data_IF_788076200557
#
_entry.id   IF_788076200557
#
_cell.length_a   1.000
_cell.length_b   1.000
_cell.length_c   1.000
_cell.angle_alpha   90.00
_cell.angle_beta   90.00
_cell.angle_gamma   90.00
#
_symmetry.space_group_name_H-M   'P 1'
#
loop_
_entity.id
_entity.type
_entity.pdbx_description
1 polymer ?
#
# COMPACT_ATOMS: atom_id res chain seq x y z
N UNK A 1 0.99 34.94 14.98
CA UNK A 1 0.41 34.70 13.81
C UNK A 1 0.89 33.86 13.01
N UNK A 2 0.25 32.32 12.54
CA UNK A 2 0.78 31.26 11.71
C UNK A 2 1.21 31.89 10.52
N UNK A 3 2.22 31.85 10.17
CA UNK A 3 2.54 31.93 8.85
C UNK A 3 2.14 30.92 7.91
N UNK A 4 1.76 31.08 6.69
CA UNK A 4 1.08 29.93 5.68
C UNK A 4 1.97 29.95 4.56
N UNK A 5 2.63 28.58 5.18
CA UNK A 5 3.77 27.92 4.44
C UNK A 5 3.11 27.24 3.48
N UNK A 6 3.43 27.68 1.98
CA UNK A 6 3.85 27.17 0.98
C UNK A 6 4.53 25.88 1.15
N UNK A 7 3.92 24.64 0.35
CA UNK A 7 4.93 23.56 0.31
C UNK A 7 6.41 23.41 -0.35
N UNK A 8 6.43 24.68 -1.13
CA UNK A 8 7.65 24.79 -2.12
C UNK A 8 8.70 25.78 -1.29
N UNK A 9 8.05 26.27 -0.16
CA UNK A 9 9.06 26.80 0.99
C UNK A 9 9.57 25.69 2.32
N UNK A 10 8.85 24.69 2.27
CA UNK A 10 9.84 23.54 2.99
C UNK A 10 11.06 23.75 3.56
N UNK A 11 11.53 24.00 3.96
CA UNK A 11 12.97 23.04 4.17
C UNK A 11 13.03 22.01 4.82
N UNK A 12 13.67 21.20 4.12
CA UNK A 12 13.66 19.51 4.16
C UNK A 12 15.08 19.47 5.52
N UNK A 13 15.52 20.23 5.94
CA UNK A 13 16.84 20.50 6.07
C UNK A 13 17.05 19.63 7.75
N UNK A 14 15.75 19.36 8.38
CA UNK A 14 15.43 18.65 9.49
C UNK A 14 15.38 16.87 9.35
N UNK A 15 15.36 16.95 7.86
CA UNK A 15 15.22 15.36 7.50
C UNK A 15 17.16 14.87 7.48
N UNK A 16 17.85 16.25 6.83
CA UNK A 16 19.04 15.47 6.93
C UNK A 16 19.37 15.37 8.49
N UNK A 17 18.95 16.40 9.70
CA UNK A 17 19.40 16.72 10.99
C UNK A 17 18.93 15.06 11.89
N UNK A 18 17.87 14.61 11.22
CA UNK A 18 17.25 13.61 11.84
C UNK A 18 17.13 12.11 10.92
N UNK A 19 17.11 12.48 10.06
CA UNK A 19 17.08 11.41 9.18
C UNK A 19 17.57 9.80 9.27
N UNK A 20 18.88 10.40 10.01
CA UNK A 20 19.94 9.30 10.16
C UNK A 20 19.25 8.00 10.86
N UNK A 21 18.62 8.11 12.12
CA UNK A 21 17.58 7.33 13.09
C UNK A 21 16.32 6.74 12.81
N UNK A 22 16.13 5.64 12.56
CA UNK A 22 14.52 5.18 11.99
C UNK A 22 13.76 5.17 13.31
N UNK A 23 12.24 5.40 13.20
CA UNK A 23 11.60 5.09 13.94
C UNK A 23 11.74 4.70 15.52
N UNK A 24 12.27 3.86 15.17
CA UNK A 24 12.45 2.13 16.45
C UNK A 24 13.84 2.91 17.13
N UNK A 25 14.91 3.36 16.70
CA UNK A 25 15.83 4.16 17.13
C UNK A 25 15.51 5.35 17.86
N UNK A 26 14.31 5.67 18.16
CA UNK A 26 13.81 6.95 18.51
C UNK A 26 13.12 6.34 20.23
N UNK A 27 12.57 5.11 19.62
CA UNK A 27 11.71 4.29 20.80
C UNK A 27 12.53 3.81 21.69
N UNK A 28 13.52 2.99 21.18
CA UNK A 28 14.66 2.32 21.87
C UNK A 28 14.90 3.17 22.76
N UNK A 29 15.92 4.07 22.36
CA UNK A 29 16.87 5.34 23.10
C UNK A 29 16.25 6.45 23.73
N UNK A 30 14.81 6.22 23.82
CA UNK A 30 14.01 7.17 24.15
C UNK A 30 14.39 8.61 24.05
N UNK A 31 14.93 8.91 22.50
CA UNK A 31 15.47 9.84 22.14
C UNK A 31 14.13 11.02 21.72
N UNK A 32 14.17 12.05 22.40
CA UNK A 32 13.17 13.24 22.17
C UNK A 32 13.42 14.39 20.42
N UNK A 33 12.41 14.43 19.70
CA UNK A 33 12.19 15.50 18.98
C UNK A 33 11.94 16.58 19.73
N UNK A 34 12.88 17.28 19.85
CA UNK A 34 12.52 18.90 20.17
C UNK A 34 11.72 19.98 19.26
N UNK A 35 12.00 19.52 17.86
CA UNK A 35 11.28 20.76 17.51
C UNK A 35 9.54 20.59 17.60
N UNK A 36 8.93 21.49 17.08
CA UNK A 36 7.80 21.67 16.71
C UNK A 36 7.36 21.93 15.23
N UNK A 37 6.84 20.74 15.26
CA UNK A 37 6.46 20.14 13.14
C UNK A 37 4.97 20.59 13.25
N UNK A 38 4.34 21.19 14.21
CA UNK A 38 2.79 21.10 14.05
C UNK A 38 2.53 21.45 12.68
N UNK A 39 2.59 23.14 12.54
CA UNK A 39 2.46 24.03 11.33
C UNK A 39 3.05 23.32 10.11
N UNK A 40 4.48 22.86 9.88
CA UNK A 40 4.92 22.11 8.86
C UNK A 40 3.71 20.56 8.60
N UNK A 41 4.14 19.92 8.93
CA UNK A 41 3.05 19.11 9.03
C UNK A 41 1.90 19.08 8.50
N UNK A 42 0.43 20.12 9.14
CA UNK A 42 -0.62 20.53 8.30
C UNK A 42 -0.41 20.60 6.98
N UNK A 43 0.62 21.63 7.11
CA UNK A 43 0.75 21.70 5.56
C UNK A 43 1.15 21.12 4.67
N UNK A 44 2.10 19.81 4.93
CA UNK A 44 2.10 18.51 4.25
C UNK A 44 0.92 17.54 4.19
N UNK A 45 0.29 17.69 5.06
CA UNK A 45 -0.92 16.76 4.72
C UNK A 45 -2.08 17.35 4.02
N UNK A 46 -1.97 18.42 4.54
CA UNK A 46 -3.10 19.19 3.51
C UNK A 46 -2.40 19.49 1.57
N UNK A 47 -1.33 19.41 1.82
CA UNK A 47 -0.24 19.17 0.22
C UNK A 47 -0.70 18.30 -0.12
N UNK A 48 -0.53 16.99 0.43
CA UNK A 48 -0.38 15.55 -0.19
C UNK A 48 -2.07 15.26 -0.47
N UNK A 49 -3.29 15.25 0.83
CA UNK A 49 -4.52 15.29 0.19
C UNK A 49 -4.77 16.09 -1.17
N UNK A 50 -4.43 17.25 -1.49
CA UNK A 50 -4.74 18.06 -2.31
C UNK A 50 -4.07 17.30 -3.76
N UNK A 51 -3.09 16.42 -3.96
CA UNK A 51 -2.51 15.56 -4.59
C UNK A 51 -2.75 14.45 -5.06
N UNK A 52 -3.28 13.62 -3.97
CA UNK A 52 -4.37 12.66 -3.97
C UNK A 52 -5.40 12.62 -4.52
N UNK A 53 -5.77 13.85 -4.14
CA UNK A 53 -7.35 13.95 -4.93
C UNK A 53 -6.96 15.01 -6.62
N UNK A 54 -6.06 14.73 -6.80
CA UNK A 54 -5.77 15.33 -8.28
C UNK A 54 -5.30 14.53 -9.42
N UNK A 55 -4.35 13.41 -8.51
CA UNK A 55 -4.23 12.62 -8.94
C UNK A 55 -4.97 11.44 -9.36
N UNK A 56 -5.51 10.97 -8.62
CA UNK A 56 -6.63 9.43 -8.46
C UNK A 56 -8.08 10.26 -8.62
N UNK A 57 -8.91 10.19 -9.92
CA UNK A 57 -10.11 10.01 -9.81
C UNK A 57 -10.86 8.91 -9.35
N UNK A 58 -10.44 8.15 -8.52
CA UNK A 58 -11.44 6.55 -7.82
C UNK A 58 -11.34 7.30 -6.55
N UNK A 59 -13.36 6.69 -6.22
CA UNK A 59 -13.31 6.61 -4.76
C UNK A 59 -12.42 5.76 -3.89
N UNK A 60 -11.34 4.57 -3.88
CA UNK A 60 -10.61 4.26 -3.24
C UNK A 60 -9.77 4.96 -2.79
N UNK A 61 -9.32 6.23 -3.32
CA UNK A 61 -8.60 7.21 -2.48
C UNK A 61 -8.52 7.89 -1.18
N UNK A 62 -10.38 7.87 -0.96
CA UNK A 62 -10.70 8.24 0.29
C UNK A 62 -10.30 7.28 1.77
N UNK A 63 -9.66 6.04 1.06
CA UNK A 63 -9.09 5.22 1.89
C UNK A 63 -8.00 5.68 2.36
N UNK A 64 -6.93 6.48 1.64
CA UNK A 64 -5.47 6.81 1.80
C UNK A 64 -5.48 8.25 2.51
N UNK A 65 -6.83 9.24 2.10
CA UNK A 65 -7.00 10.18 2.86
C UNK A 65 -7.80 10.70 3.99
N UNK A 66 -8.22 9.03 4.31
CA UNK A 66 -9.27 9.01 6.10
C UNK A 66 -7.74 8.23 7.02
N UNK A 67 -7.23 7.25 6.19
CA UNK A 67 -6.11 7.12 6.93
C UNK A 67 -4.94 8.32 7.32
N UNK A 68 -4.72 8.92 6.40
CA UNK A 68 -3.94 10.36 6.95
C UNK A 68 -4.28 11.34 7.97
N UNK A 69 -5.30 11.11 8.04
CA UNK A 69 -6.30 12.12 8.70
C UNK A 69 -6.73 11.62 10.07
N UNK A 70 -6.85 10.52 10.05
CA UNK A 70 -6.87 9.73 11.15
C UNK A 70 -5.62 9.28 12.23
N UNK A 71 -4.46 9.20 11.47
CA UNK A 71 -3.20 9.09 11.63
C UNK A 71 -2.67 10.66 12.76
N UNK A 72 -2.94 11.62 12.36
CA UNK A 72 -2.53 12.78 12.96
C UNK A 72 -3.51 13.11 13.52
N UNK A 73 -5.18 12.80 13.77
CA UNK A 73 -5.71 12.85 14.76
C UNK A 73 -5.26 12.05 16.17
N UNK A 74 -4.80 10.87 15.66
CA UNK A 74 -4.77 9.76 16.47
C UNK A 74 -3.49 10.26 17.28
N UNK A 75 -1.87 11.23 16.40
CA UNK A 75 -0.64 11.84 17.50
C UNK A 75 -1.06 13.07 17.95
N UNK A 76 -2.39 13.44 17.69
CA UNK A 76 -2.16 14.82 18.82
C UNK A 76 -3.13 14.35 20.10
N UNK A 77 -3.73 13.47 19.98
CA UNK A 77 -4.22 12.27 21.18
C UNK A 77 -2.93 11.73 22.00
N UNK A 78 -2.05 11.73 21.51
CA UNK A 78 -1.03 10.86 22.11
C UNK A 78 -0.69 9.24 22.19
N UNK A 79 -2.17 9.07 21.09
CA UNK A 79 -2.15 7.50 20.71
C UNK A 79 -0.87 7.08 19.56
N UNK A 80 -0.07 6.53 20.23
CA UNK A 80 1.31 6.68 19.40
C UNK A 80 0.97 4.92 18.31
N UNK A 81 0.66 4.59 18.82
CA UNK A 81 -0.07 2.71 18.08
C UNK A 81 -1.09 3.01 17.12
N UNK A 82 -2.05 4.17 17.48
CA UNK A 82 -3.45 4.06 16.44
C UNK A 82 -2.46 5.27 15.42
N UNK A 83 -1.53 6.15 15.36
CA UNK A 83 -1.12 7.52 15.06
C UNK A 83 0.06 6.50 13.72
N UNK A 84 0.89 5.76 14.50
CA UNK A 84 1.64 5.04 13.47
C UNK A 84 0.56 3.52 12.62
N UNK A 85 -0.08 3.01 13.02
CA UNK A 85 -1.52 2.21 12.48
C UNK A 85 -1.76 2.82 11.07
N UNK A 86 -1.66 3.52 11.19
CA UNK A 86 -2.56 4.71 10.31
C UNK A 86 -2.14 5.49 9.30
N UNK A 87 -0.46 5.65 9.22
CA UNK A 87 0.79 5.81 8.89
C UNK A 87 0.87 4.23 7.75
N UNK A 88 1.23 3.09 8.89
CA UNK A 88 0.83 2.19 8.14
C UNK A 88 -0.31 1.71 6.41
N UNK A 89 -1.32 1.94 7.31
CA UNK A 89 -2.57 2.14 6.36
C UNK A 89 -2.24 3.02 5.15
N UNK A 90 -2.23 4.23 5.25
CA UNK A 90 -1.80 5.24 4.81
C UNK A 90 -0.92 4.64 3.38
N UNK A 91 0.02 4.62 3.62
CA UNK A 91 1.70 3.68 2.88
C UNK A 91 0.96 3.02 1.77
N UNK A 92 0.08 1.85 2.35
CA UNK A 92 -0.49 0.66 1.93
C UNK A 92 -1.68 1.15 0.66
N UNK A 93 -2.41 2.15 1.13
CA UNK A 93 -3.72 2.40 0.67
C UNK A 93 -3.22 3.11 -0.90
N UNK A 94 -1.64 4.14 -0.75
CA UNK A 94 -1.70 5.00 -1.53
C UNK A 94 -0.34 4.20 -2.26
N UNK A 95 0.02 3.27 -2.14
CA UNK A 95 1.15 2.46 -2.85
C UNK A 95 -0.02 1.56 -3.99
N UNK A 96 -0.95 1.09 -3.50
CA UNK A 96 -1.99 0.29 -3.97
C UNK A 96 -3.17 1.15 -5.20
N UNK A 97 -3.27 2.51 -5.08
CA UNK A 97 -3.79 3.03 -5.86
C UNK A 97 -2.85 3.61 -7.07
N UNK A 98 -1.54 3.94 -6.73
CA UNK A 98 -0.55 4.07 -7.77
C UNK A 98 -0.53 2.62 -8.48
N UNK A 99 -0.49 1.41 -7.78
CA UNK A 99 -0.46 0.17 -8.93
C UNK A 99 -2.11 0.01 -9.39
N UNK A 100 -2.44 0.15 -8.84
CA UNK A 100 -4.46 0.13 -9.63
C UNK A 100 -4.04 1.08 -10.88
N UNK A 101 -3.60 2.09 -10.79
CA UNK A 101 -3.29 3.06 -12.04
C UNK A 101 -2.27 2.66 -13.04
N UNK A 102 -1.88 1.88 -12.93
CA UNK A 102 -0.63 1.37 -14.03
C UNK A 102 -1.00 0.07 -14.20
N UNK A 103 -2.33 -0.57 -14.04
CA UNK A 103 -2.75 -1.74 -14.69
C UNK A 103 -3.43 -1.52 -15.74
N UNK A 104 -4.03 -0.33 -15.76
CA UNK A 104 -4.89 -0.14 -17.43
C UNK A 104 -5.88 -0.82 -17.41
N UNK A 105 -6.87 -0.87 -16.51
CA UNK A 105 -7.88 -1.41 -16.36
C UNK A 105 -9.12 -0.66 -16.06
N UNK A 106 -10.22 -0.81 -16.46
CA UNK A 106 -11.35 0.57 -16.48
C UNK A 106 -12.20 -0.19 -15.77
N UNK A 107 -12.30 -1.40 -15.18
CA UNK A 107 -12.99 -2.17 -13.68
C UNK A 107 -12.12 -3.05 -13.30
N UNK A 108 -10.89 -2.17 -12.61
CA UNK A 108 -9.77 -2.60 -11.67
C UNK A 108 -10.73 -4.06 -10.53
N UNK A 109 -10.36 -5.08 -10.61
CA UNK A 109 -10.93 -5.91 -9.52
C UNK A 109 -10.26 -5.56 -8.31
N UNK A 110 -8.99 -4.87 -8.07
CA UNK A 110 -8.45 -4.71 -6.54
C UNK A 110 -9.16 -3.41 -6.37
N UNK A 111 -9.67 -2.58 -7.25
CA UNK A 111 -10.37 -1.18 -6.52
C UNK A 111 -11.61 -1.48 -6.65
N UNK A 112 -12.37 -2.20 -7.30
CA UNK A 112 -13.37 -3.25 -6.90
C UNK A 112 -13.54 -3.92 -5.24
N UNK A 113 -12.75 -4.57 -4.90
CA UNK A 113 -12.51 -5.09 -3.64
C UNK A 113 -12.64 -3.92 -2.59
N UNK A 114 -11.53 -2.89 -2.72
CA UNK A 114 -11.67 -2.19 -1.53
C UNK A 114 -13.21 -1.22 -1.82
N UNK A 115 -13.73 -0.55 -3.04
CA UNK A 115 -14.46 0.12 -2.74
C UNK A 115 -16.58 -0.63 -1.93
N UNK A 116 -16.38 -2.56 -2.31
CA UNK A 116 -17.17 -2.79 -1.90
C UNK A 116 -16.87 -3.71 -0.81
N UNK A 117 -15.64 -3.17 -0.13
CA UNK A 117 -15.38 -3.70 1.45
C UNK A 117 -14.77 -5.53 1.39
N UNK A 118 -14.62 -5.82 -0.17
CA UNK A 118 -14.88 -7.53 -0.12
C UNK A 118 -13.52 -7.76 0.26
N UNK A 119 -12.39 -6.70 0.36
CA UNK A 119 -10.75 -6.90 0.50
C UNK A 119 -10.63 -8.47 1.67
N UNK A 120 -11.29 -8.28 2.77
CA UNK A 120 -11.32 -9.23 3.80
C UNK A 120 -11.79 -10.63 3.63
N UNK A 121 -12.90 -10.73 2.26
CA UNK A 121 -13.47 -12.13 2.35
C UNK A 121 -12.45 -12.45 1.32
N UNK A 122 -12.28 -11.79 0.32
CA UNK A 122 -10.88 -12.62 -0.97
C UNK A 122 -9.91 -12.99 0.31
N UNK A 123 -9.33 -12.43 1.36
CA UNK A 123 -8.22 -12.95 2.03
C UNK A 123 -8.86 -14.48 3.05
N UNK A 124 -9.23 -14.20 3.53
CA UNK A 124 -10.46 -14.99 4.24
C UNK A 124 -10.53 -16.71 3.35
N UNK A 125 -10.46 -16.27 1.82
CA UNK A 125 -10.43 -17.33 1.24
C UNK A 125 -8.89 -17.82 0.79
N UNK A 126 -8.45 -17.05 1.22
CA UNK A 126 -6.70 -17.53 0.86
C UNK A 126 -6.63 -16.81 -0.79
N UNK A 127 -7.54 -15.55 -1.15
CA UNK A 127 -6.58 -15.51 -2.28
C UNK A 127 -5.81 -14.33 -1.94
N UNK A 128 -4.89 -14.36 -1.76
CA UNK A 128 -3.46 -13.68 -1.02
C UNK A 128 -2.52 -13.94 -2.02
N UNK A 129 -1.74 -13.04 -2.32
CA UNK A 129 -0.07 -12.75 -3.04
C UNK A 129 0.61 -12.60 -1.32
N UNK A 130 1.57 -12.94 -1.13
CA UNK A 130 2.57 -12.80 0.65
C UNK A 130 3.46 -12.21 -0.27
N UNK A 131 4.23 -12.33 -1.54
CA UNK A 131 5.05 -11.42 -1.87
C UNK A 131 5.38 -10.90 -3.09
N UNK A 132 5.75 -9.91 -3.51
CA UNK A 132 6.48 -10.15 -5.14
C UNK A 132 6.94 -11.24 -5.99
N UNK A 133 7.94 -12.13 -5.15
CA UNK A 133 8.36 -13.33 -5.91
C UNK A 133 7.15 -14.38 -6.38
N UNK A 134 6.16 -14.02 -5.23
CA UNK A 134 5.12 -14.88 -5.58
C UNK A 134 4.28 -14.82 -6.91
N UNK A 135 4.05 -13.20 -6.89
CA UNK A 135 3.47 -12.38 -7.98
C UNK A 135 3.90 -12.70 -9.35
N UNK A 136 5.72 -12.61 -9.24
CA UNK A 136 5.97 -12.30 -10.46
C UNK A 136 6.67 -13.67 -11.17
N UNK A 137 6.37 -14.80 -10.03
CA UNK A 137 6.62 -16.19 -10.00
C UNK A 137 5.11 -16.65 -11.31
N UNK A 138 3.97 -16.26 -10.80
CA UNK A 138 3.08 -16.63 -11.27
C UNK A 138 2.82 -16.57 -12.96
N UNK A 139 3.12 -14.91 -13.31
CA UNK A 139 3.49 -14.42 -14.26
C UNK A 139 4.55 -15.43 -15.12
N UNK A 140 5.33 -15.65 -14.66
CA UNK A 140 6.82 -15.78 -15.53
C UNK A 140 6.26 -17.25 -16.11
N UNK A 141 5.22 -18.27 -15.02
CA UNK A 141 4.82 -19.11 -15.33
C UNK A 141 4.23 -19.40 -17.07
N UNK A 142 3.44 -18.44 -17.41
CA UNK A 142 2.72 -18.46 -18.55
C UNK A 142 3.43 -17.25 -19.32
N UNK A 143 3.85 -15.99 -18.90
CA UNK A 143 4.41 -15.14 -20.32
C UNK A 143 6.25 -14.89 -20.00
N UNK A 144 6.12 -15.77 -19.39
CA UNK A 144 8.16 -15.67 -19.18
C UNK A 144 8.60 -14.77 -18.47
N UNK A 145 9.89 -14.16 -18.02
CA UNK A 145 10.78 -13.80 -17.50
C UNK A 145 10.22 -11.68 -17.45
N UNK A 146 10.37 -11.60 -16.66
CA UNK A 146 10.33 -9.68 -17.34
C UNK A 146 9.14 -8.95 -17.62
N UNK A 147 7.75 -10.02 -17.33
CA UNK A 147 6.28 -9.90 -17.98
C UNK A 147 5.56 -8.57 -17.24
N UNK A 148 5.47 -7.39 -17.61
CA UNK A 148 4.51 -6.57 -16.86
C UNK A 148 2.92 -7.15 -16.77
N UNK A 149 2.29 -7.05 -15.90
CA UNK A 149 1.18 -7.65 -15.70
C UNK A 149 0.10 -6.10 -15.88
N UNK A 150 -0.83 -6.53 -16.87
CA UNK A 150 -1.72 -5.54 -16.94
C UNK A 150 -3.15 -6.07 -17.54
N UNK A 151 -4.12 -5.21 -17.63
CA UNK A 151 -5.40 -5.47 -18.12
C UNK A 151 -5.86 -7.20 -17.49
N UNK A 152 -6.12 -7.75 -18.67
CA UNK A 152 -6.39 -9.05 -18.16
C UNK A 152 -5.54 -9.91 -17.62
N UNK A 153 -4.34 -9.86 -18.12
CA UNK A 153 -2.79 -11.32 -17.57
C UNK A 153 -2.79 -10.97 -16.12
N UNK A 154 -2.99 -9.72 -15.26
CA UNK A 154 -3.36 -9.32 -14.16
C UNK A 154 -3.87 -10.79 -12.89
N UNK A 155 -4.82 -11.17 -14.03
CA UNK A 155 -5.60 -12.32 -13.75
C UNK A 155 -4.93 -13.56 -13.14
N UNK A 156 -3.38 -13.91 -14.05
CA UNK A 156 -2.84 -14.95 -13.97
C UNK A 156 -2.03 -14.85 -12.32
N UNK A 157 -1.85 -13.84 -11.92
CA UNK A 157 -1.42 -13.71 -10.58
C UNK A 157 -2.41 -14.30 -9.54
N UNK A 158 -3.63 -14.55 -10.02
CA UNK A 158 -5.18 -15.23 -8.74
C UNK A 158 -4.71 -16.80 -8.95
N UNK A 159 -5.87 -17.29 -8.60
CA UNK A 159 -6.12 -18.86 -7.98
C UNK A 159 -7.02 -18.90 -9.22
N UNK A 160 -6.54 -20.19 -10.47
CA UNK A 160 -7.26 -20.54 -11.09
C UNK A 160 -8.68 -21.89 -10.08
N UNK A 161 -9.39 -21.84 -10.74
CA UNK A 161 -10.90 -22.25 -10.50
C UNK A 161 -12.15 -22.34 -11.22
N UNK A 162 -12.83 -23.54 -11.15
CA UNK A 162 -13.50 -24.19 -12.07
C UNK A 162 -14.57 -23.13 -12.05
N UNK A 163 -15.48 -23.33 -13.46
CA UNK A 163 -16.97 -22.62 -12.97
C UNK A 163 -17.91 -22.65 -11.92
N UNK A 164 -17.70 -23.58 -11.31
CA UNK A 164 -18.34 -23.81 -10.18
C UNK A 164 -18.30 -22.90 -9.18
N UNK A 165 -16.52 -23.14 -8.38
CA UNK A 165 -15.89 -22.66 -7.48
C UNK A 165 -15.88 -21.20 -7.43
N UNK A 166 -15.78 -20.60 -8.80
CA UNK A 166 -15.52 -19.05 -9.23
C UNK A 166 -16.87 -18.70 -9.36
N UNK A 167 -18.31 -18.51 -9.10
CA UNK A 167 -19.17 -18.90 -8.98
C UNK A 167 -19.74 -17.77 -8.25
N UNK A 168 -19.11 -17.78 -6.61
CA UNK A 168 -19.53 -16.63 -5.82
C UNK A 168 -18.12 -15.77 -6.00
N UNK A 169 -17.61 -15.61 -6.60
CA UNK A 169 -16.53 -14.27 -6.98
C UNK A 169 -16.61 -13.98 -8.38
N UNK A 170 -17.75 -13.73 -9.14
CA UNK A 170 -18.08 -13.07 -10.43
C UNK A 170 -17.56 -11.75 -10.76
N UNK A 171 -17.57 -11.05 -9.88
CA UNK A 171 -16.81 -9.39 -10.21
C UNK A 171 -15.01 -9.86 -9.59
N UNK A 172 -14.76 -10.59 -9.22
CA UNK A 172 -13.00 -10.64 -8.80
C UNK A 172 -12.60 -11.81 -9.63
N UNK A 173 -13.36 -12.82 -10.77
CA UNK A 173 -12.43 -13.21 -12.25
C UNK A 173 -12.72 -13.28 -13.16
N UNK A 174 -11.64 -13.84 -14.06
CA UNK A 174 -11.60 -13.44 -15.56
C UNK A 174 -11.82 -14.90 -16.08
N UNK A 175 -12.03 -15.03 -17.33
CA UNK A 175 -11.89 -16.15 -18.06
C UNK A 175 -10.82 -16.57 -18.50
N UNK A 176 -10.07 -18.00 -18.55
CA UNK A 176 -8.97 -18.06 -18.92
C UNK A 176 -8.56 -17.98 -20.53
N UNK A 177 -9.92 -18.44 -21.22
CA UNK A 177 -9.85 -18.50 -22.49
C UNK A 177 -9.55 -17.25 -23.21
N UNK A 178 -10.32 -15.84 -22.70
CA UNK A 178 -9.83 -14.85 -23.10
C UNK A 178 -8.51 -14.23 -22.56
N UNK A 179 -8.37 -14.53 -21.59
CA UNK A 179 -6.21 -14.50 -20.93
C UNK A 179 -6.09 -15.06 -22.64
N UNK A 180 -6.09 -16.30 -22.81
CA UNK A 180 -5.59 -17.37 -23.37
C UNK A 180 -5.67 -16.65 -24.90
N UNK A 181 -6.33 -16.02 -26.00
CA UNK A 181 -6.78 -15.33 -26.53
C UNK A 181 -6.27 -13.71 -26.49
N UNK A 182 -5.97 -12.97 -25.22
CA UNK A 182 -5.44 -11.41 -25.64
C UNK A 182 -3.95 -11.98 -25.85
N UNK A 183 -3.12 -12.86 -25.24
CA UNK A 183 -1.81 -13.30 -25.04
C UNK A 183 -1.48 -14.27 -25.87
N UNK A 184 -1.97 -15.13 -26.79
CA UNK A 184 -1.59 -15.98 -27.45
C UNK A 184 -0.57 -16.96 -26.55
N UNK A 185 -0.96 -17.13 -25.42
CA UNK A 185 -1.02 -18.43 -24.69
C UNK A 185 -1.52 -19.77 -24.83
N UNK A 186 -1.49 -20.85 -23.89
CA UNK A 186 -2.04 -21.73 -23.68
C UNK A 186 -1.82 -21.96 -22.32
N UNK A 187 -3.33 -21.95 -21.40
CA UNK A 187 -3.19 -22.26 -19.67
C UNK A 187 -3.51 -23.35 -19.64
N UNK A 188 -2.80 -24.47 -19.07
CA UNK A 188 -3.65 -25.72 -18.81
C UNK A 188 -3.64 -26.17 -17.33
N UNK A 189 -4.84 -25.12 -16.58
CA UNK A 189 -4.68 -25.03 -15.03
C UNK A 189 -5.88 -25.87 -14.21
N UNK A 190 -5.93 -26.72 -13.18
CA UNK A 190 -6.34 -27.38 -12.35
C UNK A 190 -7.11 -26.32 -11.59
N UNK A 191 -8.63 -26.62 -11.58
CA UNK A 191 -9.35 -25.88 -9.94
C UNK A 191 -8.49 -25.95 -8.60
N UNK A 192 -7.91 -25.08 -8.04
CA UNK A 192 -7.31 -25.14 -7.05
C UNK A 192 -8.14 -25.97 -5.60
N UNK A 193 -9.64 -25.96 -5.64
CA UNK A 193 -10.83 -26.80 -4.74
C UNK A 193 -11.00 -28.22 -5.40
N UNK A 194 -10.81 -28.46 -6.37
CA UNK A 194 -11.32 -29.61 -6.68
C UNK A 194 -10.89 -30.30 -7.98
N UNK A 195 -9.44 -29.94 -8.20
CA UNK A 195 -8.75 -30.74 -9.31
C UNK A 195 -9.25 -30.82 -10.74
N UNK A 196 -10.88 -30.51 -10.71
CA UNK A 196 -11.00 -30.34 -12.09
C UNK A 196 -10.36 -29.35 -13.30
N UNK A 197 -10.92 -29.00 -14.02
CA UNK A 197 -10.34 -27.90 -15.39
C UNK A 197 -11.01 -26.85 -14.82
N UNK A 198 -9.60 -25.67 -14.86
CA UNK A 198 -10.31 -24.27 -14.17
C UNK A 198 -10.54 -23.71 -15.54
N UNK A 199 -11.50 -22.82 -15.42
CA UNK A 199 -11.92 -21.95 -16.08
C UNK A 199 -12.02 -20.17 -15.99
N UNK A 200 -11.87 -19.85 -15.04
CA UNK A 200 -11.12 -18.76 -14.73
C UNK A 200 -10.18 -18.36 -13.82
N UNK A 201 -9.79 -17.75 -13.44
CA UNK A 201 -9.02 -17.19 -12.57
C UNK A 201 -9.64 -15.96 -11.34
N UNK A 202 -9.63 -16.38 -10.19
CA UNK A 202 -9.82 -15.25 -9.20
C UNK A 202 -8.50 -14.39 -8.92
N UNK A 203 -8.77 -13.25 -8.96
CA UNK A 203 -7.25 -12.35 -8.03
C UNK A 203 -7.07 -12.80 -7.00
N UNK A 204 -5.49 -12.70 -6.81
CA UNK A 204 -4.94 -12.90 -5.64
C UNK A 204 -5.31 -11.29 -4.99
N UNK A 205 -5.34 -11.37 -3.70
CA UNK A 205 -4.85 -9.69 -3.23
C UNK A 205 -3.29 -9.78 -2.36
N UNK A 206 -2.65 -8.40 -2.40
CA UNK A 206 -1.20 -8.37 -2.25
C UNK A 206 -1.72 -8.25 -0.85
N UNK A 207 -0.75 -9.28 0.47
CA UNK A 207 -0.37 -8.53 1.62
C UNK A 207 0.05 -7.49 1.50
N UNK A 208 0.10 -6.81 2.34
CA UNK A 208 0.83 -5.10 3.05
C UNK A 208 2.56 -4.92 1.91
N UNK A 209 3.30 -5.92 2.85
CA UNK A 209 4.29 -6.53 2.40
C UNK A 209 4.75 -6.59 0.79
N UNK A 210 3.72 -7.31 -0.05
CA UNK A 210 3.77 -7.74 -1.05
C UNK A 210 3.27 -6.28 -1.81
N UNK A 211 2.45 -5.60 -1.72
CA UNK A 211 2.37 -4.42 -1.92
C UNK A 211 3.56 -3.15 -2.44
N UNK A 212 4.58 -3.34 -1.05
CA UNK A 212 5.68 -2.24 -1.19
C UNK A 212 6.27 -2.95 -2.23
N UNK A 213 6.11 -4.24 -2.73
CA UNK A 213 7.28 -4.76 -4.05
C UNK A 213 6.79 -4.95 -4.84
N UNK A 214 5.74 -4.66 -5.12
CA UNK A 214 4.62 -4.58 -6.06
C UNK A 214 4.62 -3.20 -6.62
N UNK A 215 4.55 -1.98 -5.76
CA UNK A 215 5.20 -0.78 -6.17
C UNK A 215 6.01 -0.48 -6.77
N UNK A 216 6.99 -0.99 -6.49
CA UNK A 216 8.71 -0.48 -7.30
C UNK A 216 8.47 -1.65 -8.49
N UNK A 217 8.04 -2.56 -8.68
CA UNK A 217 7.49 -3.84 -9.49
C UNK A 217 7.01 -2.77 -10.92
N UNK A 218 5.93 -2.09 -10.95
CA UNK A 218 5.13 -1.77 -11.77
C UNK A 218 5.06 0.04 -11.66
N UNK A 219 6.28 0.42 -10.90
CA UNK A 219 7.36 1.76 -11.39
C UNK A 219 8.45 2.38 -11.50
N UNK A 220 9.03 0.91 -11.78
CA UNK A 220 10.59 0.85 -11.82
C UNK A 220 11.40 1.53 -10.99
N UNK A 221 11.07 1.54 -9.77
CA UNK A 221 11.44 2.41 -8.59
C UNK A 221 12.05 1.54 -7.29
N UNK A 222 13.15 1.89 -6.81
CA UNK A 222 14.18 1.53 -5.44
C UNK A 222 12.71 1.67 -4.54
N UNK A 223 12.29 1.00 -3.73
CA UNK A 223 11.13 0.89 -2.69
C UNK A 223 11.87 0.22 -1.33
N UNK A 224 13.04 0.06 -1.36
CA UNK A 224 13.72 -0.34 -0.28
C UNK A 224 13.35 0.76 1.32
N UNK A 225 13.83 1.53 0.61
CA UNK A 225 13.39 2.97 2.20
C UNK A 225 12.03 2.75 2.54
N UNK A 226 11.18 2.74 1.61
CA UNK A 226 9.43 2.68 1.89
C UNK A 226 9.68 0.92 2.69
N UNK A 227 10.32 0.18 2.79
CA UNK A 227 10.18 -1.36 2.81
C UNK A 227 10.74 -1.23 4.36
N UNK A 228 11.66 -0.63 5.14
CA UNK A 228 11.60 -0.28 5.94
C UNK A 228 11.14 0.07 7.07
N UNK A 229 10.29 1.45 6.40
CA UNK A 229 9.67 1.89 7.52
C UNK A 229 8.26 1.43 7.61
N UNK A 230 8.02 0.55 6.68
CA UNK A 230 6.89 0.00 6.99
C UNK A 230 7.14 -1.23 7.80
N UNK A 231 7.93 -2.12 7.95
CA UNK A 231 8.91 -2.71 8.82
C UNK A 231 8.73 -1.94 10.74
N UNK A 232 9.33 -1.11 10.44
CA UNK A 232 9.43 -0.41 11.50
C UNK A 232 7.94 -0.03 12.26
N UNK A 233 6.99 0.19 11.23
CA UNK A 233 5.11 0.17 11.72
C UNK A 233 4.86 -1.01 12.63
N UNK A 234 5.27 -1.84 11.30
CA UNK A 234 4.77 -3.15 11.95
C UNK A 234 5.23 -3.73 13.43
N UNK A 235 6.86 -3.23 13.95
CA UNK A 235 7.25 -3.32 15.22
C UNK A 235 6.22 -2.39 16.51
N UNK A 236 5.98 -1.16 15.48
CA UNK A 236 5.38 -0.92 17.32
C UNK A 236 4.13 -0.93 16.90
N UNK A 237 3.48 -1.56 16.32
CA UNK A 237 2.17 -2.29 16.34
C UNK A 237 2.16 -3.69 17.24
N UNK A 238 2.89 -4.09 17.59
CA UNK A 238 3.26 -5.76 17.99
C UNK A 238 3.74 -4.98 19.10
N UNK A 239 2.94 -5.88 20.15
CA UNK A 239 2.95 -5.83 21.86
C UNK A 239 4.52 -5.98 22.33
N UNK A 240 5.25 -5.23 22.14
CA UNK A 240 6.71 -5.29 22.40
C UNK A 240 7.28 -3.98 22.93
N UNK A 241 6.08 -3.31 23.26
CA UNK A 241 6.42 -2.43 24.59
C UNK A 241 7.17 -1.04 24.11
N UNK A 242 6.49 -0.61 23.57
CA UNK A 242 7.00 1.39 22.94
C UNK A 242 5.86 1.76 23.56
N UNK A 243 5.41 1.22 25.13
CA UNK A 243 4.62 2.24 25.96
C UNK A 243 5.23 3.15 26.65
N UNK A 244 6.74 3.38 26.75
CA UNK A 244 7.67 4.65 28.03
C UNK A 244 7.98 5.59 26.59
N UNK A 245 7.17 6.28 25.66
CA UNK A 245 7.56 7.28 24.94
C UNK A 245 6.09 8.26 25.86
N UNK A 246 6.28 9.07 26.16
CA UNK A 246 5.31 10.45 26.58
C UNK A 246 4.24 11.03 25.44
N UNK A 247 3.05 10.95 26.01
CA UNK A 247 1.91 11.85 24.89
C UNK A 247 2.73 13.10 24.50
N UNK A 248 3.13 13.77 25.24
CA UNK A 248 3.68 15.16 24.08
C UNK A 248 5.15 14.87 23.15
N UNK A 249 5.59 13.39 23.77
CA UNK A 249 6.74 13.73 22.59
C UNK A 249 5.90 13.09 21.41
N UNK A 250 4.99 11.93 21.62
CA UNK A 250 3.97 11.07 20.85
C UNK A 250 4.43 12.24 18.87
N UNK A 251 3.21 13.16 18.93
CA UNK A 251 3.27 14.15 18.00
C UNK A 251 4.25 14.44 17.12
N UNK A 252 5.55 15.22 17.78
CA UNK A 252 6.64 15.43 16.97
C UNK A 252 7.37 14.15 16.13
N UNK A 253 7.59 13.19 17.09
CA UNK A 253 7.86 11.87 16.18
C UNK A 253 6.68 11.41 15.46
N UNK A 254 6.23 11.34 15.31
CA UNK A 254 5.02 10.50 14.42
C UNK A 254 5.16 11.98 13.00
N UNK A 255 5.13 13.38 13.18
CA UNK A 255 5.22 14.20 12.72
C UNK A 255 6.49 13.76 11.70
N UNK A 256 7.55 13.77 12.61
CA UNK A 256 9.15 14.15 11.84
C UNK A 256 9.20 12.12 10.73
N UNK A 257 8.19 11.61 11.26
CA UNK A 257 8.00 10.11 10.39
C UNK A 257 7.24 10.00 9.40
N UNK A 258 5.59 10.79 9.67
CA UNK A 258 5.32 10.79 8.43
C UNK A 258 5.62 12.14 7.60
N UNK A 259 6.13 12.93 7.71
CA UNK A 259 7.05 13.82 6.84
C UNK A 259 7.91 13.13 5.78
N UNK A 260 8.99 12.13 6.98
CA UNK A 260 9.57 10.82 5.72
C UNK A 260 8.94 9.99 4.66
N UNK A 261 7.50 9.54 5.67
CA UNK A 261 7.09 8.65 4.11
C UNK A 261 6.40 9.08 3.28
N UNK A 262 5.92 10.59 3.46
CA UNK A 262 5.40 11.53 2.14
C UNK A 262 6.36 12.09 1.32
N UNK A 263 7.26 12.36 1.93
CA UNK A 263 8.77 12.63 1.00
C UNK A 263 9.29 11.41 0.43
N UNK A 264 9.29 10.43 0.80
CA UNK A 264 10.12 8.90 0.25
C UNK A 264 8.91 8.58 -1.08
N UNK A 265 7.73 8.42 -0.36
CA UNK A 265 6.20 8.11 -0.93
C UNK A 265 5.86 8.67 -2.72
N UNK A 266 6.27 9.95 -2.36
CA UNK A 266 5.74 11.28 -3.53
C UNK A 266 7.01 10.99 -4.78
N UNK A 267 8.12 10.84 -4.35
CA UNK A 267 9.69 10.51 -5.71
C UNK A 267 8.75 9.11 -6.47
N UNK A 268 7.68 8.34 -5.77
CA UNK A 268 7.44 7.11 -6.74
C UNK A 268 6.29 7.22 -7.08
N UNK A 269 4.97 8.06 -6.69
CA UNK A 269 3.56 7.80 -6.88
C UNK A 269 3.46 8.95 -7.67
N UNK A 270 3.82 10.03 -7.04
CA UNK A 270 3.32 11.66 -8.52
C UNK A 270 4.32 11.71 -9.29
#
# INVERSE_FOLDING_TARGET
MARNFSKKEINFSFLKKYGNFSLLSYLIENKRVQENFENITEVILNSEISAINTKFGTPAKYDAIIALKQGYISAKNGLLSAAFENSRFFLERLSLLKIISCMDMEYNPYEQAIINRDWHVLIDNKFTIYSITQFTGRLNHYFGKNFMARSSSIYSTGIPLCGIHSKHFKNYSYPINEIEKDYAITINEKCAKCEKKATRFVISLPKAGAIIGLLGYYTGADTRDLGKIYADYSRVLHPYGFYSYSEENVFNLWSLDIIRLVHLINKIVF
#
